data_IF_972257097250
#
_entry.id   IF_972257097250
#
_cell.length_a   1.000
_cell.length_b   1.000
_cell.length_c   1.000
_cell.angle_alpha   90.00
_cell.angle_beta   90.00
_cell.angle_gamma   90.00
#
_symmetry.space_group_name_H-M   'P 1'
#
loop_
_entity.id
_entity.type
_entity.pdbx_description
1 polymer ?
#
# COMPACT_ATOMS: atom_id res chain seq x y z
N UNK A 1 14.03 -28.16 -9.16
CA UNK A 1 14.54 -27.00 -9.91
C UNK A 1 13.81 -25.97 -10.16
N UNK A 2 12.61 -25.53 -9.40
CA UNK A 2 11.74 -24.15 -10.36
C UNK A 2 13.08 -23.25 -10.98
N UNK A 3 13.33 -22.94 -12.19
CA UNK A 3 13.91 -21.64 -12.57
C UNK A 3 13.29 -20.43 -12.77
N UNK A 4 12.85 -19.90 -11.43
CA UNK A 4 12.24 -18.51 -11.43
C UNK A 4 12.93 -18.12 -12.35
N UNK A 5 12.03 -17.20 -13.07
CA UNK A 5 12.89 -16.51 -14.58
C UNK A 5 13.48 -15.02 -13.93
N UNK A 6 14.14 -14.48 -14.40
CA UNK A 6 15.01 -13.61 -13.77
C UNK A 6 13.90 -12.23 -14.61
N UNK A 7 12.40 -12.00 -14.91
CA UNK A 7 11.70 -11.53 -15.43
C UNK A 7 10.64 -11.55 -14.11
N UNK A 8 10.67 -12.53 -13.19
CA UNK A 8 9.95 -12.89 -12.07
C UNK A 8 10.21 -12.26 -10.93
N UNK A 9 11.39 -12.29 -10.42
CA UNK A 9 12.28 -11.34 -10.09
C UNK A 9 12.59 -10.05 -10.04
N UNK A 10 12.64 -9.41 -11.46
CA UNK A 10 12.12 -8.49 -11.27
C UNK A 10 10.42 -7.58 -11.45
N UNK A 11 9.75 -8.47 -11.54
CA UNK A 11 8.53 -7.80 -11.15
C UNK A 11 7.70 -7.71 -9.87
N UNK A 12 8.44 -9.05 -8.90
CA UNK A 12 8.68 -8.97 -7.53
C UNK A 12 9.40 -8.08 -6.73
N UNK A 13 10.58 -7.43 -7.37
CA UNK A 13 11.22 -6.44 -6.80
C UNK A 13 10.55 -5.18 -7.15
N UNK A 14 9.49 -4.48 -7.94
CA UNK A 14 8.61 -3.84 -8.38
C UNK A 14 7.91 -3.91 -7.88
N UNK A 15 6.93 -4.83 -7.69
CA UNK A 15 5.95 -4.91 -6.80
C UNK A 15 6.21 -4.47 -5.26
N UNK A 16 7.38 -5.06 -4.56
CA UNK A 16 7.86 -4.60 -3.84
C UNK A 16 8.25 -3.22 -3.03
N UNK A 17 8.36 -2.53 -4.20
CA UNK A 17 8.79 -1.28 -4.66
C UNK A 17 7.64 -0.46 -4.15
N UNK A 18 6.60 -0.92 -5.04
CA UNK A 18 5.10 -0.14 -5.02
C UNK A 18 4.31 -0.74 -3.74
N UNK A 19 3.67 0.18 -3.48
CA UNK A 19 2.66 -0.19 -2.49
C UNK A 19 1.50 0.41 -2.67
N UNK A 20 0.30 -0.25 -3.14
CA UNK A 20 -0.84 0.14 -2.94
C UNK A 20 -1.64 0.80 -1.70
N UNK A 21 -1.81 2.01 -1.32
CA UNK A 21 -2.05 2.63 -0.30
C UNK A 21 -3.91 3.01 -0.55
N UNK A 22 -4.50 2.93 0.16
CA UNK A 22 -5.84 2.84 0.54
C UNK A 22 -6.40 4.24 0.65
N UNK A 23 -7.07 5.14 0.30
CA UNK A 23 -7.70 6.18 -0.21
C UNK A 23 -8.95 6.96 1.01
N UNK A 24 -8.88 7.04 1.61
CA UNK A 24 -10.46 6.81 2.51
C UNK A 24 -10.81 8.46 2.41
N UNK A 25 -12.42 8.58 1.90
CA UNK A 25 -13.25 9.33 2.31
C UNK A 25 -14.15 9.39 3.70
N UNK A 26 -14.61 10.65 3.97
CA UNK A 26 -15.10 11.00 4.78
C UNK A 26 -14.31 10.65 6.29
N UNK A 27 -13.24 10.22 6.48
CA UNK A 27 -12.25 9.96 7.98
C UNK A 27 -12.47 10.87 8.67
N UNK A 28 -13.60 9.99 9.86
CA UNK A 28 -14.10 10.66 11.06
C UNK A 28 -13.29 9.50 12.14
N UNK A 29 -13.69 10.28 13.42
CA UNK A 29 -13.95 9.24 14.35
C UNK A 29 -14.95 8.69 14.94
N UNK A 30 -15.11 8.28 15.55
CA UNK A 30 -16.26 7.57 15.64
C UNK A 30 -16.62 8.13 17.48
N UNK A 31 -18.32 7.78 17.81
CA UNK A 31 -17.69 7.89 19.75
C UNK A 31 -16.98 6.99 20.61
N UNK A 32 -16.62 5.85 19.86
CA UNK A 32 -15.78 4.86 20.68
C UNK A 32 -14.18 5.50 20.44
N UNK A 33 -14.06 6.29 19.45
CA UNK A 33 -12.28 6.40 19.50
C UNK A 33 -11.86 5.49 18.04
N UNK A 34 -12.48 5.15 17.21
CA UNK A 34 -12.18 4.20 16.15
C UNK A 34 -12.07 4.93 14.86
N UNK A 35 -11.25 4.90 14.16
CA UNK A 35 -11.25 5.43 12.76
C UNK A 35 -11.85 4.99 11.99
N UNK A 36 -13.08 5.81 11.28
CA UNK A 36 -13.85 5.14 10.59
C UNK A 36 -14.21 5.95 9.22
N UNK A 37 -13.58 5.39 8.02
CA UNK A 37 -14.21 6.03 6.65
C UNK A 37 -14.00 4.90 5.55
N UNK A 38 -14.72 5.66 4.16
CA UNK A 38 -15.19 4.74 3.33
C UNK A 38 -13.76 4.63 2.73
N UNK A 39 -12.97 3.68 1.72
CA UNK A 39 -11.97 3.37 1.19
C UNK A 39 -12.77 3.39 -0.36
N UNK A 40 -12.36 4.57 -0.55
CA UNK A 40 -12.70 5.02 -2.30
C UNK A 40 -11.91 4.69 -3.62
N UNK A 41 -10.84 5.00 -2.90
CA UNK A 41 -9.59 4.43 -4.15
C UNK A 41 -8.28 3.69 -3.57
N UNK A 42 -7.33 3.10 -4.26
CA UNK A 42 -6.10 2.39 -4.27
C UNK A 42 -5.03 3.66 -5.15
N UNK A 43 -4.22 4.21 -4.15
CA UNK A 43 -3.08 4.46 -4.96
C UNK A 43 -1.74 4.43 -4.93
N UNK A 44 -1.13 3.70 -5.93
CA UNK A 44 0.38 3.09 -6.40
C UNK A 44 1.09 4.33 -5.81
N UNK A 45 1.90 3.75 -4.76
CA UNK A 45 3.18 5.07 -4.22
C UNK A 45 4.22 4.22 -3.76
N UNK A 46 5.56 4.71 -4.68
CA UNK A 46 6.78 3.83 -4.33
C UNK A 46 6.86 3.96 -2.84
N UNK A 47 7.86 2.93 -1.90
CA UNK A 47 8.06 2.61 -0.82
C UNK A 47 8.79 3.96 -0.05
N UNK A 48 9.99 3.87 -1.15
CA UNK A 48 11.08 5.11 -1.01
C UNK A 48 10.33 6.21 -0.65
N UNK A 49 9.64 6.98 -0.73
CA UNK A 49 8.33 8.33 0.00
C UNK A 49 7.56 7.92 0.91
N UNK A 50 6.79 6.85 1.36
CA UNK A 50 6.44 6.69 2.71
C UNK A 50 7.41 6.19 3.88
N UNK A 51 7.66 7.61 4.53
CA UNK A 51 8.31 7.54 5.77
C UNK A 51 7.31 6.43 6.68
N UNK A 52 7.58 4.98 6.92
CA UNK A 52 7.43 5.36 8.74
C UNK A 52 7.23 5.77 9.50
N UNK A 53 6.40 6.24 10.05
CA UNK A 53 6.22 7.26 11.40
C UNK A 53 6.56 6.50 12.41
N UNK A 54 7.56 6.89 12.89
CA UNK A 54 8.14 6.76 14.13
C UNK A 54 7.02 6.92 15.93
#
# INVERSE_FOLDING_TARGET
MSIISFEEKRREKNAKQILSIPVYENLCINDKGELIGNVIDYVDMPKELIKEGD
#
